data_IF_184681793070
#
_entry.id   IF_184681793070
#
_cell.length_a   1.000
_cell.length_b   1.000
_cell.length_c   1.000
_cell.angle_alpha   90.00
_cell.angle_beta   90.00
_cell.angle_gamma   90.00
#
_symmetry.space_group_name_H-M   'P 1'
#
loop_
_entity.id
_entity.type
_entity.pdbx_description
1 polymer ?
#
# COMPACT_ATOMS: atom_id res chain seq x y z
N UNK A 1 1.48 -35.59 9.45
CA UNK A 1 3.07 -35.05 9.65
C UNK A 1 3.19 -34.78 7.93
N UNK A 2 3.30 -35.55 6.88
CA UNK A 2 3.57 -34.72 5.61
C UNK A 2 2.45 -34.25 4.91
N UNK A 3 1.65 -34.44 5.25
CA UNK A 3 0.27 -33.71 4.94
C UNK A 3 0.21 -31.76 5.00
N UNK A 4 0.47 -32.49 6.16
CA UNK A 4 1.09 -30.51 6.87
C UNK A 4 1.96 -29.78 6.31
N UNK A 5 3.29 -30.48 5.62
CA UNK A 5 4.22 -30.06 5.31
C UNK A 5 3.96 -29.84 3.54
N UNK A 6 2.81 -30.33 3.25
CA UNK A 6 2.67 -30.10 2.19
C UNK A 6 1.24 -29.18 2.01
N UNK A 7 0.65 -29.24 2.52
CA UNK A 7 -0.07 -27.92 3.08
C UNK A 7 0.65 -26.73 2.63
N UNK A 8 1.87 -26.44 3.55
CA UNK A 8 2.27 -25.29 3.97
C UNK A 8 2.92 -24.84 2.52
N UNK A 9 3.84 -25.87 1.48
CA UNK A 9 4.45 -25.82 0.58
C UNK A 9 3.26 -25.17 -0.43
N UNK A 10 2.06 -25.73 -0.47
CA UNK A 10 1.21 -25.02 -1.76
C UNK A 10 0.77 -24.42 -0.95
N UNK A 11 0.09 -23.52 0.14
CA UNK A 11 0.11 -22.28 0.02
C UNK A 11 0.87 -21.25 -0.22
N UNK A 12 2.51 -21.75 0.20
CA UNK A 12 3.89 -20.69 -0.35
C UNK A 12 3.45 -20.58 -2.08
N UNK A 13 3.26 -21.44 -2.58
CA UNK A 13 3.50 -21.60 -3.80
C UNK A 13 2.14 -20.29 -4.42
N UNK A 14 1.25 -20.64 -3.77
CA UNK A 14 -0.10 -20.03 -4.41
C UNK A 14 0.53 -18.45 -4.01
N UNK A 15 0.74 -18.46 -2.91
CA UNK A 15 1.09 -16.53 -2.69
C UNK A 15 2.12 -16.42 -3.37
N UNK A 16 2.88 -17.07 -3.96
CA UNK A 16 4.33 -16.62 -5.05
C UNK A 16 3.24 -16.41 -6.46
N UNK A 17 2.52 -17.30 -7.01
CA UNK A 17 2.11 -16.59 -8.14
C UNK A 17 0.67 -16.07 -8.07
N UNK A 18 0.23 -16.10 -7.35
CA UNK A 18 -0.61 -14.58 -6.95
C UNK A 18 0.11 -13.08 -6.94
N UNK A 19 0.73 -12.86 -6.36
CA UNK A 19 2.03 -11.41 -6.34
C UNK A 19 2.51 -11.56 -7.59
N UNK A 20 3.55 -12.61 -8.50
CA UNK A 20 3.36 -12.55 -9.82
C UNK A 20 2.53 -11.59 -10.74
N UNK A 21 1.58 -12.25 -10.57
CA UNK A 21 -0.27 -12.06 -11.50
C UNK A 21 -0.26 -10.46 -11.06
N UNK A 22 -0.26 -10.46 -9.79
CA UNK A 22 -0.74 -8.86 -9.29
C UNK A 22 0.29 -7.59 -9.62
N UNK A 23 2.15 -8.28 -9.88
CA UNK A 23 2.62 -7.35 -10.73
C UNK A 23 2.77 -7.08 -11.84
N UNK A 24 2.77 -8.36 -12.92
CA UNK A 24 2.10 -8.32 -14.21
C UNK A 24 1.05 -7.14 -14.28
N UNK A 25 -0.15 -7.39 -13.54
CA UNK A 25 -1.71 -6.29 -13.89
C UNK A 25 -0.59 -5.07 -13.38
N UNK A 26 -0.01 -4.85 -12.28
CA UNK A 26 0.29 -3.21 -12.25
C UNK A 26 1.27 -2.51 -13.27
N UNK A 27 1.98 -3.47 -13.98
CA UNK A 27 2.90 -2.95 -14.82
C UNK A 27 1.57 -3.11 -16.33
N UNK A 28 1.04 -4.00 -16.40
CA UNK A 28 -0.11 -3.81 -17.67
C UNK A 28 -1.14 -2.37 -17.56
N UNK A 29 -1.85 -2.44 -16.14
CA UNK A 29 -2.45 -0.95 -15.87
C UNK A 29 -1.47 -0.03 -16.25
N UNK A 30 -0.29 -0.06 -15.95
CA UNK A 30 1.37 1.37 -15.51
C UNK A 30 1.28 1.71 -16.99
N UNK A 31 1.71 0.36 -18.25
CA UNK A 31 1.68 0.85 -19.55
C UNK A 31 0.32 1.72 -20.16
N UNK A 32 -0.56 1.41 -19.98
CA UNK A 32 -1.87 2.15 -20.61
C UNK A 32 -2.36 3.34 -20.05
N UNK A 33 -1.69 3.28 -19.27
CA UNK A 33 -2.54 4.79 -18.33
C UNK A 33 -1.57 5.86 -18.71
N UNK A 34 0.36 5.45 -18.75
CA UNK A 34 1.15 6.11 -18.59
C UNK A 34 1.21 7.60 -20.06
N UNK A 35 0.31 6.90 -20.81
CA UNK A 35 0.21 7.06 -21.85
C UNK A 35 -0.54 8.91 -22.01
N UNK A 36 -1.33 8.38 -21.35
CA UNK A 36 -2.72 9.41 -21.39
C UNK A 36 -2.09 10.43 -19.87
N UNK A 37 -1.25 9.61 -18.67
CA UNK A 37 -0.40 10.44 -17.47
C UNK A 37 0.72 11.74 -18.29
N UNK A 38 1.23 11.51 -19.30
CA UNK A 38 2.33 12.03 -19.82
C UNK A 38 1.71 13.37 -20.25
N UNK A 39 0.46 13.25 -20.97
CA UNK A 39 -0.01 14.42 -21.46
C UNK A 39 -1.11 15.16 -20.66
N UNK A 40 -1.60 14.43 -19.43
CA UNK A 40 -2.97 15.42 -18.42
C UNK A 40 -1.99 16.09 -17.32
N UNK A 41 -0.89 15.04 -17.19
CA UNK A 41 -0.14 15.44 -15.90
C UNK A 41 1.28 16.24 -16.15
N UNK A 42 2.06 16.41 -17.16
CA UNK A 42 2.95 16.89 -17.10
C UNK A 42 2.80 18.58 -17.90
N UNK A 43 1.52 18.75 -18.15
CA UNK A 43 1.38 19.82 -18.94
C UNK A 43 1.16 20.74 -17.74
N UNK A 44 0.56 20.43 -16.31
CA UNK A 44 -0.54 21.12 -15.59
C UNK A 44 0.48 21.64 -14.32
N UNK A 45 -0.11 22.92 -14.04
CA UNK A 45 1.11 23.20 -12.44
C UNK A 45 1.05 22.21 -11.49
N UNK A 46 1.56 22.01 -10.82
CA UNK A 46 2.08 20.80 -9.86
C UNK A 46 1.27 21.24 -8.87
N UNK A 47 0.39 20.66 -8.23
CA UNK A 47 -0.49 20.54 -7.07
C UNK A 47 -0.02 19.56 -6.24
N UNK A 48 -0.41 19.57 -4.96
CA UNK A 48 -0.12 18.49 -3.90
C UNK A 48 -0.60 16.82 -3.91
N UNK A 49 -2.27 17.43 -5.21
CA UNK A 49 -2.52 15.65 -5.20
C UNK A 49 -2.12 14.81 -5.71
N UNK A 50 -1.62 15.71 -6.95
CA UNK A 50 -0.73 15.05 -7.74
C UNK A 50 0.82 14.33 -7.52
N UNK A 51 1.15 14.88 -7.10
CA UNK A 51 1.98 14.65 -6.12
C UNK A 51 1.86 13.06 -4.96
N UNK A 52 0.53 13.09 -4.10
CA UNK A 52 -0.16 11.63 -3.49
C UNK A 52 -0.23 10.84 -3.99
N UNK A 53 -1.06 11.38 -5.66
CA UNK A 53 -1.43 10.51 -6.67
C UNK A 53 -0.47 9.62 -7.74
N UNK A 54 0.98 10.10 -7.55
CA UNK A 54 1.85 9.28 -8.46
C UNK A 54 2.45 8.39 -7.11
N UNK A 55 2.19 9.18 -6.31
CA UNK A 55 3.45 8.23 -4.46
C UNK A 55 1.89 7.23 -4.44
N UNK A 56 1.38 7.29 -4.20
CA UNK A 56 -0.20 5.83 -4.22
C UNK A 56 0.14 4.58 -5.45
N UNK A 57 0.54 5.28 -6.37
CA UNK A 57 0.74 4.46 -7.90
C UNK A 57 2.36 3.60 -8.00
N UNK A 58 3.14 4.58 -7.09
CA UNK A 58 4.34 4.13 -7.20
C UNK A 58 4.98 3.10 -5.88
N UNK A 59 4.02 3.10 -4.86
CA UNK A 59 4.21 2.46 -3.27
C UNK A 59 4.01 0.94 -4.10
N UNK A 60 3.02 0.63 -4.75
CA UNK A 60 3.04 -0.69 -4.70
C UNK A 60 4.30 -1.56 -6.02
N UNK A 61 4.83 -0.88 -6.06
CA UNK A 61 6.37 -1.33 -7.12
C UNK A 61 7.10 -1.46 -5.72
N UNK A 62 7.51 -0.88 -4.62
CA UNK A 62 8.19 -1.03 -4.11
C UNK A 62 8.09 -1.82 -3.00
N UNK A 63 6.41 -2.45 -3.00
CA UNK A 63 5.97 -3.80 -2.01
C UNK A 63 6.40 -4.96 -2.91
N UNK A 64 6.12 -4.73 -3.76
CA UNK A 64 6.17 -6.05 -5.08
C UNK A 64 7.82 -6.59 -4.55
N UNK A 65 8.51 -5.39 -5.12
CA UNK A 65 10.05 -5.26 -4.82
C UNK A 65 10.65 -6.24 -3.15
N UNK A 66 10.28 -5.47 -2.30
CA UNK A 66 9.93 -6.14 -1.18
C UNK A 66 9.26 -7.26 -0.78
N UNK A 67 8.16 -7.82 -1.33
CA UNK A 67 7.90 -9.04 -1.55
C UNK A 67 8.78 -10.22 -1.76
N UNK A 68 9.17 -9.62 -3.13
CA UNK A 68 10.69 -11.12 -3.67
C UNK A 68 12.05 -11.03 -2.78
N UNK A 69 11.89 -9.69 -1.76
CA UNK A 69 13.01 -10.13 -1.15
C UNK A 69 13.01 -10.70 0.06
N UNK A 70 11.48 -10.71 0.66
CA UNK A 70 11.01 -11.29 2.31
C UNK A 70 11.32 -12.97 1.51
N UNK A 71 10.55 -13.18 0.23
CA UNK A 71 10.46 -14.30 -0.40
C UNK A 71 12.46 -16.04 -0.21
N UNK A 72 13.12 -14.37 -0.75
CA UNK A 72 14.78 -14.74 -0.68
C UNK A 72 15.46 -14.54 0.48
N UNK A 73 14.88 -14.13 1.46
CA UNK A 73 15.56 -13.99 3.14
C UNK A 73 15.50 -15.36 3.47
N UNK A 74 16.91 -15.70 4.08
CA UNK A 74 16.74 -17.05 5.06
C UNK A 74 17.01 -16.88 6.32
N UNK A 75 17.41 -15.77 6.88
CA UNK A 75 17.62 -15.38 8.23
C UNK A 75 16.34 -15.16 8.95
N UNK A 76 16.02 -15.21 10.17
CA UNK A 76 15.40 -14.83 11.43
C UNK A 76 15.29 -13.64 11.17
N UNK A 77 15.82 -12.42 11.50
CA UNK A 77 16.46 -11.01 11.77
C UNK A 77 16.19 -10.26 10.25
N UNK A 78 16.31 -11.01 9.21
CA UNK A 78 16.05 -10.24 8.20
C UNK A 78 14.52 -10.88 8.02
N UNK A 79 13.88 -11.51 8.01
CA UNK A 79 12.36 -12.03 7.67
C UNK A 79 11.92 -11.13 8.51
N UNK A 80 11.79 -10.78 10.24
CA UNK A 80 11.35 -9.58 11.21
C UNK A 80 11.44 -8.23 10.37
N UNK A 81 12.75 -7.62 9.94
CA UNK A 81 12.63 -6.22 9.87
C UNK A 81 11.85 -6.16 8.33
N UNK A 82 12.15 -7.07 7.56
CA UNK A 82 11.51 -7.08 5.91
C UNK A 82 9.81 -7.05 6.18
N UNK A 83 9.34 -7.66 7.28
CA UNK A 83 7.50 -7.61 7.49
C UNK A 83 7.62 -6.81 8.38
N UNK A 84 8.46 -6.04 8.92
CA UNK A 84 8.39 -4.38 9.40
C UNK A 84 8.41 -3.42 7.98
N UNK A 85 9.32 -3.57 7.79
CA UNK A 85 9.20 -2.92 6.21
C UNK A 85 8.12 -2.68 5.67
N UNK A 86 7.38 -4.09 5.05
CA UNK A 86 6.27 -4.46 4.21
C UNK A 86 5.19 -3.86 4.78
N UNK A 87 4.74 -3.83 6.02
CA UNK A 87 3.71 -3.41 7.01
C UNK A 87 3.78 -1.94 6.70
N UNK A 88 5.02 -0.84 7.32
CA UNK A 88 4.98 0.57 7.31
C UNK A 88 4.47 0.78 6.08
N UNK A 89 5.02 0.31 4.60
CA UNK A 89 4.86 0.68 3.41
C UNK A 89 3.43 0.45 2.77
N UNK A 90 3.06 -0.53 3.23
CA UNK A 90 1.63 -0.77 2.74
C UNK A 90 0.52 0.42 3.75
N UNK A 91 1.34 0.32 4.97
CA UNK A 91 0.52 1.32 5.66
C UNK A 91 0.43 3.01 4.99
N UNK A 92 1.49 3.19 4.87
CA UNK A 92 1.59 4.68 3.74
C UNK A 92 1.02 4.46 2.37
N UNK A 93 0.65 3.58 2.06
CA UNK A 93 -0.08 3.25 0.71
C UNK A 93 -1.23 3.87 1.18
N UNK A 94 -2.12 2.59 2.22
CA UNK A 94 -3.44 2.83 2.58
C UNK A 94 -3.74 4.07 3.03
N UNK A 95 -2.67 5.18 3.76
CA UNK A 95 -3.16 6.38 4.25
C UNK A 95 -3.14 6.91 3.21
N UNK A 96 -2.71 7.18 1.91
CA UNK A 96 -2.99 7.88 1.19
C UNK A 96 -4.05 7.86 0.28
N UNK A 97 -4.01 6.29 -0.25
CA UNK A 97 -5.34 5.82 -0.76
C UNK A 97 -6.49 6.55 -0.29
N UNK A 98 -6.70 6.05 1.11
CA UNK A 98 -7.79 6.55 1.75
C UNK A 98 -8.18 8.46 2.08
N UNK A 99 -6.91 9.03 1.94
CA UNK A 99 -7.29 10.77 1.48
C UNK A 99 -7.22 10.94 0.67
N UNK A 100 -6.94 10.23 -0.84
CA UNK A 100 -8.00 11.05 -2.60
C UNK A 100 -9.11 10.23 -2.06
N UNK A 101 -9.55 8.93 -1.94
CA UNK A 101 -11.38 8.78 -1.84
C UNK A 101 -11.48 9.39 -0.71
N UNK A 102 -11.36 10.10 0.19
CA UNK A 102 -11.90 11.36 1.23
C UNK A 102 -12.34 12.73 0.23
N UNK A 103 -10.91 12.94 -0.20
CA UNK A 103 -11.18 14.31 -0.92
C UNK A 103 -12.38 14.06 -2.07
N UNK A 104 -12.20 13.00 -3.05
CA UNK A 104 -13.09 12.98 -3.93
C UNK A 104 -14.59 12.66 -3.24
N UNK A 105 -15.21 11.75 -2.34
CA UNK A 105 -16.05 11.85 -1.44
C UNK A 105 -16.83 13.04 -0.92
N UNK A 106 -15.76 14.11 -0.46
CA UNK A 106 -16.44 15.69 -0.11
C UNK A 106 -16.53 16.68 -1.41
N UNK A 107 -15.48 16.15 -1.89
CA UNK A 107 -16.10 17.14 -3.25
C UNK A 107 -17.59 17.02 -4.47
N UNK A 108 -17.97 15.32 -4.14
CA UNK A 108 -19.07 14.67 -4.54
C UNK A 108 -20.37 15.62 -3.91
N UNK A 109 -20.34 15.75 -2.91
CA UNK A 109 -21.05 16.49 -1.66
C UNK A 109 -20.77 17.98 -1.66
N UNK A 110 -20.22 18.64 -2.53
CA UNK A 110 -20.03 19.90 -2.65
C UNK A 110 -19.18 20.97 -1.67
N UNK A 111 -18.21 20.25 -1.38
CA UNK A 111 -17.64 20.46 0.07
C UNK A 111 -18.40 20.55 1.60
N UNK A 112 -19.64 20.08 1.70
CA UNK A 112 -20.29 20.38 2.80
C UNK A 112 -19.11 19.73 4.01
N UNK A 113 -19.42 21.14 5.09
CA UNK A 113 -18.50 20.80 6.48
C UNK A 113 -18.72 19.59 7.00
N UNK A 114 -19.77 19.13 7.26
CA UNK A 114 -20.52 17.96 8.03
C UNK A 114 -19.95 16.98 7.54
N UNK A 115 -19.61 16.71 6.28
CA UNK A 115 -19.38 15.33 5.41
C UNK A 115 -18.06 15.39 5.58
N UNK A 116 -17.22 16.57 5.22
CA UNK A 116 -15.95 16.75 5.76
C UNK A 116 -15.32 16.05 7.55
N UNK A 117 -16.24 16.89 8.24
CA UNK A 117 -16.10 16.30 9.66
C UNK A 117 -16.07 14.74 9.69
N UNK A 118 -17.48 14.46 9.37
CA UNK A 118 -17.04 12.66 9.49
C UNK A 118 -16.17 11.92 8.81
N UNK A 119 -15.43 12.23 7.31
CA UNK A 119 -14.61 11.85 6.87
C UNK A 119 -13.52 12.06 7.53
N UNK A 120 -12.96 13.08 7.91
CA UNK A 120 -11.50 13.46 9.15
C UNK A 120 -11.38 12.81 10.09
N UNK A 121 -13.19 12.41 10.98
CA UNK A 121 -12.66 11.67 12.25
C UNK A 121 -12.72 10.31 11.84
N UNK A 122 -13.40 9.30 11.06
CA UNK A 122 -13.22 8.16 10.33
C UNK A 122 -11.34 7.67 10.09
N UNK A 123 -11.00 8.76 9.15
CA UNK A 123 -10.13 8.91 8.96
C UNK A 123 -8.95 8.74 10.52
N UNK A 124 -8.88 9.23 11.32
CA UNK A 124 -7.98 9.25 12.31
C UNK A 124 -8.57 8.25 13.10
N UNK A 125 -9.78 7.60 13.07
CA UNK A 125 -9.93 6.47 13.87
C UNK A 125 -9.71 5.23 14.00
N UNK A 126 -9.12 5.32 12.39
CA UNK A 126 -8.77 3.96 11.82
C UNK A 126 -7.40 3.89 12.02
N UNK A 127 -6.41 5.40 11.66
CA UNK A 127 -5.14 5.58 11.73
C UNK A 127 -4.71 5.23 12.83
N UNK A 128 -5.38 5.84 13.87
CA UNK A 128 -4.88 6.09 15.53
C UNK A 128 -4.14 4.29 16.07
N UNK A 129 -5.19 3.43 16.16
CA UNK A 129 -4.68 2.51 16.57
C UNK A 129 -3.87 1.40 16.05
N UNK A 130 -3.73 1.97 14.57
CA UNK A 130 -2.76 0.84 14.00
C UNK A 130 -0.94 1.64 13.97
N UNK A 131 -1.20 3.23 14.00
CA UNK A 131 -0.20 3.84 14.78
C UNK A 131 0.36 3.00 16.01
N UNK A 132 -0.25 3.46 16.72
CA UNK A 132 0.05 2.55 18.21
C UNK A 132 0.37 1.18 18.26
N UNK A 133 -0.74 0.50 17.63
CA UNK A 133 0.06 -1.24 17.67
C UNK A 133 1.72 -1.20 16.73
N UNK A 134 1.80 -0.36 15.57
CA UNK A 134 3.18 -0.20 15.06
C UNK A 134 4.59 -0.04 16.12
N UNK A 135 3.74 1.11 17.02
CA UNK A 135 4.67 2.01 17.42
C UNK A 135 4.96 0.88 19.05
N UNK A 136 4.14 -0.11 19.43
CA UNK A 136 4.53 -1.00 20.19
C UNK A 136 5.39 -1.65 20.03
N UNK A 137 4.76 -2.41 18.50
CA UNK A 137 5.65 -3.71 17.84
C UNK A 137 7.21 -3.16 18.08
N UNK A 138 7.20 -2.19 17.75
CA UNK A 138 8.99 -1.81 17.50
C UNK A 138 9.27 -1.43 18.91
N UNK A 139 8.72 -1.37 19.56
CA UNK A 139 9.93 -0.75 20.82
C UNK A 139 9.48 -2.03 22.07
N UNK A 140 8.63 -3.49 21.45
CA UNK A 140 9.24 -4.52 22.14
C UNK A 140 10.33 -5.32 21.24
N UNK A 141 10.88 -4.83 20.45
CA UNK A 141 11.92 -5.56 19.58
C UNK A 141 13.30 -4.63 20.10
N UNK A 142 13.35 -3.96 20.67
CA UNK A 142 14.57 -2.30 21.52
C UNK A 142 15.05 -3.00 22.47
#
# INVERSE_FOLDING_TARGET
>A
MLTESVSSLLRAQNTIYFDVFSACILVYDYILTFNSEVTLIWGEPWKSLKVLFLLSRYLPFADTILFFLYHSASSQSECLALTLGLGILFSIGSCIIEYIFAVRTWAMWGFDRKIGVVLVTTYFACWLPIVVNTVLLISLQI
#
